data_IF_775139827007
#
_entry.id   IF_775139827007
#
_cell.length_a   1.000
_cell.length_b   1.000
_cell.length_c   1.000
_cell.angle_alpha   90.00
_cell.angle_beta   90.00
_cell.angle_gamma   90.00
#
_symmetry.space_group_name_H-M   'P 1'
#
loop_
_entity.id
_entity.type
_entity.pdbx_description
1 polymer ?
#
# COMPACT_ATOMS: atom_id res chain seq x y z
N UNK A 1 -24.91 11.31 1.29
CA UNK A 1 -25.04 11.95 0.23
C UNK A 1 -24.52 13.51 0.40
N UNK A 2 -25.47 14.62 0.59
CA UNK A 2 -24.46 16.10 1.39
C UNK A 2 -23.27 15.81 2.30
N UNK A 3 -23.05 15.20 3.22
CA UNK A 3 -21.84 15.36 3.81
C UNK A 3 -20.93 14.70 2.76
N UNK A 4 -20.81 13.72 2.00
CA UNK A 4 -20.27 12.64 1.08
C UNK A 4 -18.47 14.42 0.32
N UNK A 5 -20.14 15.14 -0.38
CA UNK A 5 -20.07 16.16 -0.97
C UNK A 5 -18.80 17.33 -0.39
N UNK A 6 -19.49 17.50 1.11
CA UNK A 6 -18.59 18.17 1.53
C UNK A 6 -17.15 18.27 1.68
N UNK A 7 -17.06 16.35 2.47
CA UNK A 7 -15.58 16.20 2.42
C UNK A 7 -15.00 15.92 1.25
N UNK A 8 -15.18 15.84 0.14
CA UNK A 8 -14.46 16.06 -0.44
C UNK A 8 -14.22 17.37 -1.51
N UNK A 9 -14.61 18.54 -1.27
CA UNK A 9 -14.83 19.63 -0.79
C UNK A 9 -13.69 20.15 -0.02
N UNK A 10 -13.37 19.61 0.99
CA UNK A 10 -12.50 19.68 2.18
C UNK A 10 -11.49 19.00 2.25
N UNK A 11 -11.19 17.71 1.28
CA UNK A 11 -10.37 17.21 1.07
C UNK A 11 -9.65 17.99 0.08
N UNK A 12 -9.90 18.34 -1.31
CA UNK A 12 -8.99 19.20 -2.13
C UNK A 12 -8.45 20.26 -1.68
N UNK A 13 -9.35 21.07 -0.54
CA UNK A 13 -8.44 22.16 0.10
C UNK A 13 -7.16 21.62 1.15
N UNK A 14 -7.45 20.52 1.95
CA UNK A 14 -6.50 20.15 2.78
C UNK A 14 -5.61 19.92 1.77
N UNK A 15 -4.89 19.16 0.11
CA UNK A 15 -4.20 18.74 -0.08
C UNK A 15 -3.63 20.08 -0.82
N UNK A 16 -4.51 21.13 -1.51
CA UNK A 16 -3.50 22.75 -1.19
C UNK A 16 -3.45 23.11 -0.51
N UNK A 17 -3.86 22.96 0.56
CA UNK A 17 -2.63 23.75 2.04
C UNK A 17 -2.03 22.87 2.39
N UNK A 18 -1.85 21.32 2.01
CA UNK A 18 -0.82 20.72 2.43
C UNK A 18 0.57 20.92 1.55
N UNK A 19 0.62 22.32 0.45
CA UNK A 19 1.63 22.03 0.03
C UNK A 19 2.76 22.88 0.64
N UNK A 20 4.21 22.49 0.12
CA UNK A 20 4.85 23.16 0.67
C UNK A 20 5.66 23.67 -0.30
N UNK A 21 6.76 24.39 -0.47
CA UNK A 21 8.21 24.88 -1.73
C UNK A 21 8.24 23.67 -2.42
N UNK A 22 8.61 22.33 -1.59
CA UNK A 22 9.52 21.27 -2.18
C UNK A 22 8.16 20.74 -2.82
N UNK A 23 7.53 20.30 -2.39
CA UNK A 23 5.87 19.55 -2.73
C UNK A 23 5.11 19.04 -1.46
N UNK A 24 4.38 18.09 -1.80
CA UNK A 24 3.54 17.58 -0.96
C UNK A 24 3.90 17.27 0.83
N UNK A 25 3.28 18.03 1.96
CA UNK A 25 4.08 17.47 3.07
C UNK A 25 2.89 16.09 3.36
N UNK A 26 3.57 15.32 4.04
CA UNK A 26 3.15 13.89 4.96
C UNK A 26 1.22 14.71 5.45
N UNK A 27 1.52 15.90 6.01
CA UNK A 27 0.08 16.40 7.00
C UNK A 27 0.41 17.87 6.60
N UNK A 28 -0.80 18.62 6.68
CA UNK A 28 -0.79 19.99 6.28
C UNK A 28 0.23 20.41 7.84
N UNK A 29 1.01 21.31 7.78
CA UNK A 29 1.85 22.13 8.78
C UNK A 29 0.80 23.40 9.35
N UNK A 30 0.46 23.03 10.69
CA UNK A 30 -0.85 23.59 11.43
C UNK A 30 0.53 25.33 11.88
N UNK A 31 1.45 24.78 12.16
CA UNK A 31 2.59 26.20 12.27
C UNK A 31 3.54 26.45 10.98
N UNK A 32 4.25 27.84 11.37
CA UNK A 32 4.73 28.06 10.41
C UNK A 32 5.97 27.44 10.95
N UNK A 33 6.53 27.32 12.00
CA UNK A 33 8.54 26.97 12.80
C UNK A 33 7.67 24.98 12.37
N UNK A 34 6.75 24.37 12.06
CA UNK A 34 6.81 23.58 11.97
C UNK A 34 6.83 22.73 10.40
N UNK A 35 6.76 23.83 9.36
CA UNK A 35 6.92 23.73 8.21
C UNK A 35 8.50 23.52 7.64
N UNK A 36 9.48 23.64 8.62
CA UNK A 36 11.17 22.86 8.24
C UNK A 36 11.05 21.37 8.89
N UNK A 37 9.76 20.96 9.92
CA UNK A 37 10.30 19.84 10.51
C UNK A 37 9.44 18.86 9.59
N UNK A 38 7.98 19.56 9.13
CA UNK A 38 7.26 18.41 7.71
C UNK A 38 7.95 18.87 6.75
N UNK A 39 8.81 19.59 6.33
CA UNK A 39 9.60 19.75 4.65
C UNK A 39 9.48 18.12 4.57
N UNK A 40 9.96 17.08 4.90
CA UNK A 40 10.15 15.78 4.83
C UNK A 40 9.11 15.12 3.59
N UNK A 41 10.09 15.01 2.91
CA UNK A 41 9.07 14.18 1.59
C UNK A 41 9.22 12.61 1.83
N UNK A 42 8.22 11.88 1.86
CA UNK A 42 7.94 10.51 1.87
C UNK A 42 7.70 10.23 0.87
N UNK A 43 8.90 9.62 0.04
CA UNK A 43 8.31 8.76 -1.46
C UNK A 43 6.78 7.65 -1.04
N UNK A 44 6.69 7.38 -0.43
CA UNK A 44 5.36 6.27 0.26
C UNK A 44 3.68 7.12 0.18
N UNK A 45 4.25 8.64 0.62
CA UNK A 45 3.03 9.16 1.13
C UNK A 45 3.12 9.99 -0.15
N UNK A 46 3.62 10.34 -0.38
CA UNK A 46 3.76 11.49 -2.16
C UNK A 46 3.00 10.09 -3.08
N UNK A 47 3.51 9.12 -2.94
CA UNK A 47 2.71 8.25 -4.37
C UNK A 47 1.75 7.91 -4.07
N UNK A 48 1.40 7.46 -2.79
CA UNK A 48 -0.02 7.04 -2.73
C UNK A 48 -1.05 8.13 -3.08
N UNK A 49 -0.58 9.46 -2.55
CA UNK A 49 -1.51 10.94 -2.89
C UNK A 49 -1.80 11.01 -4.43
N UNK A 50 -0.74 11.00 -5.15
CA UNK A 50 -0.77 10.71 -6.52
C UNK A 50 -1.98 10.60 -7.24
N UNK A 51 -2.81 9.18 -6.92
CA UNK A 51 -3.95 8.72 -7.05
C UNK A 51 -5.06 9.57 -7.25
N UNK A 52 -4.87 10.29 -5.73
CA UNK A 52 -5.90 11.33 -5.52
C UNK A 52 -5.70 12.72 -6.31
N UNK A 53 -4.65 13.13 -6.29
CA UNK A 53 -3.97 14.24 -7.10
C UNK A 53 -4.56 14.24 -8.50
N UNK A 54 -4.42 12.91 -9.11
CA UNK A 54 -4.41 13.03 -10.44
C UNK A 54 -6.12 12.64 -10.68
N UNK A 55 -6.96 12.28 -9.89
CA UNK A 55 -7.92 11.60 -10.16
C UNK A 55 -9.04 12.83 -9.86
N UNK A 56 -8.75 14.03 -9.20
CA UNK A 56 -8.91 15.26 -8.50
C UNK A 56 -9.29 15.92 -10.28
N UNK A 57 -8.83 16.07 -11.02
CA UNK A 57 -8.90 16.68 -12.00
C UNK A 57 -8.45 18.14 -11.90
N UNK A 58 -8.04 18.49 -10.76
CA UNK A 58 -7.39 19.80 -11.01
C UNK A 58 -6.12 20.35 -11.02
N UNK A 59 -5.78 21.04 -11.88
CA UNK A 59 -4.53 21.43 -12.58
C UNK A 59 -3.44 21.79 -11.46
N UNK A 60 -4.03 22.51 -10.18
CA UNK A 60 -2.97 22.36 -9.36
C UNK A 60 -2.22 21.63 -8.75
N UNK A 61 -3.06 20.80 -8.75
CA UNK A 61 -3.15 19.23 -7.67
C UNK A 61 -2.12 18.40 -8.35
N UNK A 62 -2.48 18.75 -9.81
CA UNK A 62 -1.33 18.02 -10.84
C UNK A 62 0.08 18.33 -11.09
N UNK A 63 0.06 19.83 -10.97
CA UNK A 63 1.27 20.22 -10.68
C UNK A 63 2.21 19.94 -9.49
N UNK A 64 1.45 19.89 -8.59
CA UNK A 64 1.71 19.26 -7.07
C UNK A 64 2.33 18.29 -7.11
N UNK A 65 1.35 16.86 -7.94
CA UNK A 65 2.18 15.88 -8.07
C UNK A 65 3.33 15.53 -8.56
N UNK A 66 3.52 16.34 -9.87
CA UNK A 66 5.04 16.22 -10.85
C UNK A 66 5.96 16.83 -9.88
N UNK A 67 5.56 18.10 -9.00
CA UNK A 67 6.60 18.62 -8.14
C UNK A 67 6.89 17.59 -7.71
N UNK A 68 6.06 17.10 -6.51
CA UNK A 68 6.57 16.16 -5.26
C UNK A 68 7.17 15.14 -5.80
N UNK A 69 6.86 14.66 -7.00
CA UNK A 69 7.86 13.55 -7.27
C UNK A 69 9.13 14.06 -8.05
N UNK A 70 9.25 14.92 -8.56
CA UNK A 70 10.79 15.47 -9.02
C UNK A 70 11.39 15.49 -8.29
N UNK A 71 10.79 16.41 -7.03
CA UNK A 71 11.58 16.75 -5.63
C UNK A 71 12.33 15.49 -4.87
N UNK A 72 11.90 14.38 -5.06
CA UNK A 72 12.35 13.12 -4.46
C UNK A 72 14.02 12.75 -5.13
N UNK A 73 13.87 12.85 -6.55
CA UNK A 73 14.86 12.34 -7.35
C UNK A 73 16.44 12.53 -6.51
N UNK A 74 16.72 13.95 -6.32
CA UNK A 74 18.22 14.17 -5.70
C UNK A 74 18.13 12.95 -4.64
N UNK A 75 17.20 12.22 -3.58
CA UNK A 75 17.72 11.70 -2.61
C UNK A 75 17.71 10.17 -3.12
N UNK A 76 17.76 9.94 -4.64
CA UNK A 76 18.13 8.50 -5.11
C UNK A 76 18.97 7.84 -5.13
N UNK A 77 19.87 6.72 -4.00
CA UNK A 77 20.75 6.57 -3.79
C UNK A 77 21.30 5.99 -5.19
N UNK A 78 22.33 5.90 -5.33
CA UNK A 78 23.66 5.34 -6.90
C UNK A 78 22.93 3.88 -7.18
N UNK A 79 22.98 2.93 -6.01
CA UNK A 79 21.97 2.20 -6.16
C UNK A 79 20.91 1.99 -6.88
N UNK A 80 19.95 2.78 -6.78
CA UNK A 80 18.70 3.03 -7.34
C UNK A 80 17.02 3.14 -6.85
N UNK A 81 17.68 2.75 -5.22
CA UNK A 81 16.95 3.14 -3.87
C UNK A 81 16.48 4.34 -3.38
N UNK A 82 14.92 4.59 -3.39
CA UNK A 82 14.52 6.31 -2.47
C UNK A 82 14.30 5.88 -1.20
N UNK A 83 14.90 6.37 -0.35
CA UNK A 83 14.99 6.60 1.13
C UNK A 83 13.37 6.90 1.91
N UNK A 84 13.45 6.30 2.60
CA UNK A 84 12.40 6.37 3.93
C UNK A 84 11.56 8.18 3.32
N UNK A 85 12.49 8.75 4.20
CA UNK A 85 12.02 10.30 3.52
C UNK A 85 13.53 10.76 3.45
N UNK A 86 12.92 12.37 2.32
CA UNK A 86 14.80 12.95 2.35
C UNK A 86 13.93 14.45 2.69
N UNK A 87 14.94 15.36 3.20
CA UNK A 87 14.61 16.69 3.57
C UNK A 87 15.61 17.41 2.30
N UNK A 88 14.58 18.33 1.83
CA UNK A 88 15.11 19.01 0.54
C UNK A 88 16.37 20.02 1.23
N UNK A 89 15.68 20.93 2.04
CA UNK A 89 16.37 21.66 2.92
C UNK A 89 17.70 21.26 2.93
N UNK A 90 18.54 20.47 3.81
CA UNK A 90 19.72 19.99 4.24
C UNK A 90 19.89 18.74 3.03
N UNK A 91 19.28 18.39 2.50
CA UNK A 91 19.40 17.53 1.28
C UNK A 91 19.97 16.31 1.97
N UNK A 92 19.18 16.01 3.07
CA UNK A 92 19.32 14.65 4.24
C UNK A 92 18.05 13.30 3.40
N UNK A 93 18.88 12.42 3.16
CA UNK A 93 18.28 11.12 2.84
C UNK A 93 17.99 10.28 4.39
N UNK A 94 16.94 9.63 4.86
CA UNK A 94 16.86 8.61 5.85
C UNK A 94 16.13 7.52 5.51
N UNK A 95 17.10 6.70 5.28
CA UNK A 95 16.71 5.42 4.78
C UNK A 95 16.09 4.08 5.81
N UNK A 96 16.13 4.76 7.33
CA UNK A 96 15.73 3.89 8.75
C UNK A 96 15.20 2.08 8.70
N UNK A 97 15.76 1.90 9.84
CA UNK A 97 15.20 0.23 9.66
C UNK A 97 16.11 -0.22 8.86
N UNK A 98 16.07 -1.57 8.68
CA UNK A 98 16.98 -2.06 7.30
C UNK A 98 17.27 -1.88 6.22
N UNK A 99 16.04 -0.72 5.81
CA UNK A 99 16.13 -0.27 4.38
C UNK A 99 14.28 -0.10 4.22
N UNK A 100 13.80 0.87 3.21
CA UNK A 100 12.52 0.84 3.03
C UNK A 100 12.64 0.30 1.55
N UNK A 101 11.49 -0.64 0.82
CA UNK A 101 11.25 -1.03 -0.14
C UNK A 101 10.59 -0.37 -0.91
N UNK A 102 9.63 -0.35 -0.20
CA UNK A 102 7.89 0.72 -0.72
C UNK A 102 8.07 2.08 -1.07
N UNK A 103 8.96 2.88 -0.67
CA UNK A 103 9.00 4.31 -1.25
C UNK A 103 9.83 3.92 -2.80
N UNK A 104 10.67 3.23 -3.13
CA UNK A 104 11.02 3.30 -4.21
C UNK A 104 9.82 2.52 -5.05
N UNK A 105 9.14 1.26 -4.86
CA UNK A 105 8.13 0.67 -5.31
C UNK A 105 6.76 1.94 -5.49
N UNK A 106 6.48 2.84 -4.61
CA UNK A 106 5.86 3.78 -4.90
C UNK A 106 5.63 4.96 -5.42
N UNK A 107 7.18 5.66 -5.52
CA UNK A 107 7.45 6.43 -6.38
C UNK A 107 7.56 6.33 -7.68
N UNK A 108 8.15 5.16 -8.47
CA UNK A 108 7.76 4.39 -9.65
C UNK A 108 6.38 4.28 -10.20
N UNK A 109 5.86 3.62 -9.18
CA UNK A 109 4.53 3.52 -9.76
C UNK A 109 3.67 4.92 -10.02
N UNK A 110 3.73 5.73 -9.11
CA UNK A 110 3.12 7.33 -9.12
C UNK A 110 3.86 7.96 -10.25
N UNK A 111 4.80 7.88 -10.64
CA UNK A 111 5.73 8.42 -12.25
C UNK A 111 5.41 8.04 -13.31
N UNK A 112 4.92 6.80 -13.50
CA UNK A 112 3.98 6.10 -14.44
C UNK A 112 2.72 6.32 -14.53
N UNK A 113 1.97 6.27 -13.39
CA UNK A 113 0.43 6.67 -13.29
C UNK A 113 0.27 8.46 -13.76
N UNK A 114 1.21 8.70 -13.17
CA UNK A 114 0.79 9.86 -13.40
C UNK A 114 1.45 10.35 -15.20
N UNK A 115 2.29 10.08 -15.35
CA UNK A 115 2.62 10.11 -17.23
C UNK A 115 1.53 9.30 -17.81
N UNK A 116 0.94 8.08 -17.50
CA UNK A 116 -0.24 7.52 -18.10
C UNK A 116 -1.83 8.52 -18.11
N UNK A 117 -2.01 9.44 -17.16
CA UNK A 117 -3.22 10.34 -16.98
C UNK A 117 -2.44 11.29 -17.73
N UNK A 118 -1.32 12.19 -17.86
CA UNK A 118 -0.97 13.71 -18.71
C UNK A 118 -0.47 13.33 -19.79
N UNK A 119 0.08 12.15 -20.16
CA UNK A 119 0.91 12.42 -21.20
C UNK A 119 1.94 12.69 -21.58
N UNK A 120 2.21 13.29 -20.29
CA UNK A 120 3.98 14.38 -20.40
C UNK A 120 5.25 13.56 -20.88
N UNK A 121 5.48 13.08 -22.22
CA UNK A 121 6.60 13.01 -22.78
C UNK A 121 7.81 13.22 -22.18
N UNK A 122 8.18 14.72 -22.37
CA UNK A 122 9.29 15.67 -21.72
C UNK A 122 9.64 14.90 -20.19
N UNK A 123 8.38 15.16 -19.50
CA UNK A 123 8.94 14.57 -18.15
C UNK A 123 9.29 12.87 -17.95
N UNK A 124 8.35 12.27 -18.94
CA UNK A 124 9.07 11.05 -18.73
C UNK A 124 10.16 10.44 -19.48
N UNK A 125 10.85 11.75 -20.39
CA UNK A 125 12.35 11.30 -20.96
C UNK A 125 13.08 11.81 -20.09
N UNK A 126 13.04 12.75 -18.96
CA UNK A 126 13.97 13.40 -18.29
C UNK A 126 14.15 12.36 -16.73
N UNK A 127 12.78 11.40 -16.69
CA UNK A 127 12.71 10.38 -15.30
C UNK A 127 13.13 8.86 -15.97
N UNK A 128 13.71 8.61 -17.16
CA UNK A 128 13.98 7.30 -17.68
C UNK A 128 14.95 6.89 -17.18
N UNK A 129 15.85 7.28 -16.74
CA UNK A 129 16.76 6.55 -16.24
C UNK A 129 17.26 6.88 -14.29
N UNK A 130 16.23 7.11 -13.69
CA UNK A 130 15.70 7.20 -12.33
C UNK A 130 14.81 6.23 -12.70
N UNK A 131 14.29 5.64 -13.00
CA UNK A 131 12.88 4.94 -13.15
C UNK A 131 14.06 3.20 -13.18
N UNK A 132 14.95 3.33 -13.98
CA UNK A 132 15.91 2.23 -14.81
C UNK A 132 16.98 1.96 -13.30
N UNK A 133 17.09 2.81 -12.76
CA UNK A 133 18.21 2.63 -11.58
C UNK A 133 16.56 1.91 -10.21
N UNK A 134 15.72 2.35 -10.52
CA UNK A 134 15.19 2.30 -9.17
C UNK A 134 14.64 0.37 -9.65
N UNK A 135 13.99 0.31 -11.00
CA UNK A 135 13.48 -1.58 -11.47
C UNK A 135 15.13 -1.88 -11.14
N UNK A 136 16.34 -1.81 -11.50
CA UNK A 136 17.84 -2.60 -10.99
C UNK A 136 17.74 -2.94 -10.07
N UNK A 137 17.69 -1.64 -8.87
CA UNK A 137 17.36 -1.88 -7.20
C UNK A 137 16.51 -3.18 -6.99
N UNK A 138 15.31 -2.89 -7.53
CA UNK A 138 14.20 -3.65 -7.15
C UNK A 138 14.73 -5.21 -7.42
N UNK A 139 15.18 -5.46 -8.76
CA UNK A 139 15.83 -6.63 -9.68
C UNK A 139 16.63 -7.19 -8.63
N UNK A 140 17.50 -6.78 -7.90
CA UNK A 140 18.10 -7.24 -7.02
C UNK A 140 17.79 -7.46 -5.54
N UNK A 141 16.28 -7.33 -4.98
CA UNK A 141 15.60 -7.75 -4.04
C UNK A 141 15.07 -8.65 -4.05
N UNK A 142 14.96 -9.17 -5.43
CA UNK A 142 14.88 -10.87 -5.50
C UNK A 142 16.00 -11.72 -5.47
N UNK A 143 16.13 -12.27 -4.08
CA UNK A 143 17.65 -12.57 -3.43
C UNK A 143 17.68 -14.16 -3.44
N UNK A 144 16.92 -15.26 -4.34
CA UNK A 144 16.08 -16.58 -4.42
C UNK A 144 16.14 -16.94 -6.04
N UNK A 145 15.60 -15.58 -6.85
CA UNK A 145 15.92 -15.68 -8.04
C UNK A 145 14.03 -16.46 -8.78
N UNK A 146 13.04 -16.42 -7.35
CA UNK A 146 11.76 -16.74 -7.35
C UNK A 146 10.77 -15.68 -8.14
N UNK A 147 11.58 -14.49 -9.12
CA UNK A 147 10.54 -13.49 -9.37
C UNK A 147 9.85 -11.98 -8.36
N UNK A 148 9.40 -12.97 -7.39
CA UNK A 148 9.14 -11.98 -5.97
C UNK A 148 10.04 -11.10 -4.87
N UNK A 149 9.76 -10.09 -4.74
CA UNK A 149 10.85 -9.69 -3.81
C UNK A 149 11.19 -9.74 -2.32
N UNK A 150 12.06 -10.04 -1.86
CA UNK A 150 12.10 -10.16 0.41
C UNK A 150 12.44 -8.43 0.61
N UNK A 151 11.80 -8.61 1.46
CA UNK A 151 11.82 -7.65 1.93
C UNK A 151 12.36 -7.63 3.85
N UNK A 152 13.33 -6.54 4.34
CA UNK A 152 13.48 -6.72 5.64
C UNK A 152 12.25 -6.14 6.48
N UNK A 153 12.04 -6.87 7.68
CA UNK A 153 11.28 -6.38 8.97
C UNK A 153 10.97 -5.43 8.88
N UNK A 154 10.05 -4.52 8.96
CA UNK A 154 9.79 -2.74 8.68
C UNK A 154 10.01 -2.30 7.30
N UNK A 155 10.43 -2.94 6.33
CA UNK A 155 10.69 -2.51 5.06
C UNK A 155 9.40 -1.77 4.72
N UNK A 156 8.41 -2.15 5.06
CA UNK A 156 6.85 -1.56 4.11
C UNK A 156 5.83 -0.15 5.22
N UNK A 157 4.92 -0.41 4.71
CA UNK A 157 4.19 0.72 4.94
C UNK A 157 3.69 0.57 6.79
N UNK A 158 3.68 -0.18 7.05
CA UNK A 158 3.67 -0.88 8.20
C UNK A 158 4.83 -0.67 8.78
N UNK A 159 5.47 -0.23 8.98
CA UNK A 159 7.34 -0.29 9.90
C UNK A 159 7.29 -0.89 10.87
N UNK A 160 7.01 -0.99 11.69
CA UNK A 160 6.87 -1.33 13.18
C UNK A 160 5.88 -2.81 13.46
N UNK A 161 6.07 -3.76 12.54
CA UNK A 161 4.98 -4.46 11.76
C UNK A 161 6.28 -5.89 11.56
N UNK A 162 6.43 -6.71 12.22
CA UNK A 162 7.28 -7.98 11.80
C UNK A 162 7.35 -9.12 10.35
N UNK A 163 6.78 -7.65 9.84
CA UNK A 163 6.62 -8.58 8.19
C UNK A 163 7.66 -8.77 7.54
N UNK A 164 8.22 -10.33 7.33
CA UNK A 164 9.41 -9.91 6.27
C UNK A 164 9.67 -10.94 4.98
N UNK A 165 10.49 -11.17 4.35
CA UNK A 165 10.58 -12.25 3.64
C UNK A 165 9.69 -12.15 1.70
N UNK A 166 9.14 -12.62 1.47
CA UNK A 166 8.22 -12.39 0.39
C UNK A 166 7.02 -11.75 1.16
N UNK A 167 6.54 -10.86 1.12
CA UNK A 167 5.53 -10.02 1.42
C UNK A 167 4.34 -9.23 0.61
N UNK A 168 3.21 -9.93 0.98
CA UNK A 168 2.11 -9.83 -0.26
C UNK A 168 2.03 -8.41 -0.36
N UNK A 169 2.30 -7.16 0.22
CA UNK A 169 2.13 -5.73 -0.11
C UNK A 169 3.02 -5.25 -0.77
N UNK A 170 4.12 -5.42 -0.89
CA UNK A 170 5.60 -5.31 -1.76
C UNK A 170 5.19 -5.77 -2.69
N UNK A 171 5.08 -7.58 -2.85
CA UNK A 171 4.97 -8.20 -4.40
C UNK A 171 3.62 -7.63 -5.22
N UNK A 172 2.63 -7.02 -4.56
CA UNK A 172 1.21 -6.52 -5.05
C UNK A 172 1.55 -5.25 -5.94
N UNK A 173 2.67 -4.79 -5.00
CA UNK A 173 3.11 -2.99 -5.67
C UNK A 173 4.57 -3.57 -6.56
N UNK A 174 4.97 -4.38 -6.52
CA UNK A 174 6.17 -5.07 -7.66
C UNK A 174 5.23 -5.27 -8.90
N UNK A 175 3.97 -6.14 -8.84
CA UNK A 175 3.01 -6.79 -9.78
C UNK A 175 2.42 -5.26 -10.18
N UNK A 176 2.25 -4.48 -9.70
CA UNK A 176 1.62 -3.03 -10.31
C UNK A 176 2.58 -2.40 -11.18
N UNK A 177 3.94 -2.04 -10.33
CA UNK A 177 5.21 -1.85 -11.51
C UNK A 177 5.57 -2.47 -12.84
N UNK A 178 5.77 -3.54 -12.36
CA UNK A 178 5.82 -3.86 -13.91
C UNK A 178 4.64 -4.02 -15.09
N UNK A 179 3.49 -3.87 -14.49
CA UNK A 179 2.51 -3.97 -15.51
C UNK A 179 2.25 -1.78 -15.85
N UNK A 180 2.72 -1.40 -15.41
CA UNK A 180 3.12 -0.02 -15.56
C UNK A 180 4.13 -0.02 -16.26
N UNK A 181 5.22 -0.69 -16.38
CA UNK A 181 6.00 -0.28 -16.90
C UNK A 181 5.79 -0.80 -18.55
N UNK A 182 4.90 -2.29 -19.14
CA UNK A 182 4.61 -2.78 -20.11
C UNK A 182 3.67 -1.70 -20.45
N UNK A 183 3.05 -1.70 -19.69
CA UNK A 183 1.63 -0.58 -20.05
C UNK A 183 2.26 1.11 -20.67
N UNK A 184 2.82 1.66 -20.12
CA UNK A 184 3.40 2.95 -20.25
C UNK A 184 4.79 3.32 -20.86
N UNK A 185 5.64 2.73 -20.26
CA UNK A 185 6.93 2.52 -20.46
C UNK A 185 7.30 1.82 -21.62
N UNK A 186 6.55 1.14 -22.33
CA UNK A 186 6.73 -0.07 -24.08
C UNK A 186 7.80 -0.73 -23.41
N UNK A 187 8.07 -1.22 -22.15
CA UNK A 187 8.87 -2.44 -21.97
C UNK A 187 8.44 -3.47 -21.91
N UNK A 188 7.47 -4.19 -23.26
CA UNK A 188 7.18 -5.29 -23.53
C UNK A 188 7.75 -6.50 -23.31
N UNK A 189 9.17 -6.55 -23.61
CA UNK A 189 9.86 -7.90 -23.12
C UNK A 189 9.85 -7.99 -21.65
N UNK A 190 8.91 -7.40 -20.97
CA UNK A 190 8.83 -7.60 -18.91
C UNK A 190 7.45 -8.46 -19.29
N UNK A 191 6.93 -9.06 -19.79
CA UNK A 191 5.49 -9.44 -20.12
C UNK A 191 5.35 -10.64 -19.73
N UNK A 192 7.00 -11.34 -20.07
CA UNK A 192 6.81 -13.04 -19.23
C UNK A 192 7.07 -12.49 -17.46
N UNK A 193 7.91 -11.84 -17.37
CA UNK A 193 8.36 -11.30 -16.21
C UNK A 193 6.72 -11.23 -15.29
N UNK A 194 5.93 -10.47 -15.91
CA UNK A 194 4.38 -10.26 -15.37
C UNK A 194 4.05 -11.02 -14.64
N UNK A 195 3.61 -12.64 -15.98
CA UNK A 195 2.80 -13.25 -15.70
C UNK A 195 3.45 -14.44 -14.52
N UNK A 196 5.26 -14.38 -14.40
CA UNK A 196 5.54 -15.74 -13.45
C UNK A 196 5.79 -14.79 -12.33
N UNK A 197 5.53 -13.18 -12.10
CA UNK A 197 4.87 -12.48 -10.68
C UNK A 197 3.78 -13.28 -10.69
N UNK A 198 2.89 -12.80 -11.05
CA UNK A 198 1.27 -13.33 -11.10
C UNK A 198 1.08 -14.57 -10.48
N UNK A 199 1.66 -15.86 -11.29
CA UNK A 199 1.66 -17.12 -10.97
C UNK A 199 2.45 -17.51 -9.46
N UNK A 200 3.45 -16.70 -9.21
CA UNK A 200 3.98 -16.57 -8.21
C UNK A 200 3.35 -16.25 -6.75
N UNK A 201 2.96 -14.77 -6.78
CA UNK A 201 2.19 -14.29 -5.62
C UNK A 201 0.64 -15.56 -5.48
N UNK A 202 0.16 -15.72 -6.57
CA UNK A 202 -0.68 -16.63 -6.53
C UNK A 202 -0.74 -18.24 -6.03
N UNK A 203 0.51 -18.54 -5.80
CA UNK A 203 1.10 -19.73 -5.52
C UNK A 203 1.28 -19.96 -4.40
N UNK A 204 2.79 -18.80 -3.52
CA UNK A 204 3.04 -19.09 -2.68
C UNK A 204 2.54 -18.66 -1.57
N UNK A 205 1.58 -17.21 -1.59
CA UNK A 205 1.03 -16.26 -0.77
C UNK A 205 -0.79 -16.78 -0.35
N UNK A 206 -0.76 -17.89 -1.20
CA UNK A 206 -2.23 -18.12 -1.44
C UNK A 206 -2.09 -19.87 -0.49
N UNK A 207 -3.30 -20.25 0.74
CA UNK A 207 -3.18 -21.42 1.10
C UNK A 207 -4.27 -22.07 0.01
N UNK A 208 -3.47 -23.38 -0.49
CA UNK A 208 -4.22 -24.54 -1.59
C UNK A 208 -5.14 -25.43 -0.81
N UNK A 209 -4.94 -25.33 0.54
CA UNK A 209 -5.18 -26.54 0.80
C UNK A 209 -7.16 -26.29 1.15
N UNK A 210 -8.15 -27.58 0.64
CA UNK A 210 -9.40 -27.86 0.71
C UNK A 210 -10.04 -28.64 1.66
N UNK A 211 -8.86 -29.99 1.94
CA UNK A 211 -9.19 -31.13 2.64
C UNK A 211 -7.88 -31.08 3.49
N UNK A 212 -8.10 -31.99 4.56
CA UNK A 212 -7.48 -31.83 5.63
C UNK A 212 -6.94 -33.87 5.52
N UNK A 213 -7.78 -34.01 5.06
CA UNK A 213 -7.50 -35.81 4.53
C UNK A 213 -6.19 -36.11 3.85
N UNK A 214 -5.77 -35.11 3.24
CA UNK A 214 -4.70 -35.07 1.74
C UNK A 214 -4.01 -34.41 2.53
N UNK A 215 -2.70 -35.14 2.21
CA UNK A 215 -1.65 -33.83 1.83
C UNK A 215 -0.96 -33.43 0.17
N UNK A 216 -1.78 -33.67 -0.35
CA UNK A 216 -1.41 -33.35 -1.70
C UNK A 216 -2.19 -31.75 -2.49
N UNK A 217 -1.15 -30.62 -1.74
CA UNK A 217 -1.84 -29.23 -1.56
C UNK A 217 -1.12 -28.27 -2.20
N UNK A 218 0.39 -28.64 -2.77
CA UNK A 218 0.95 -27.90 -3.38
C UNK A 218 0.90 -28.16 -4.35
N UNK A 219 0.54 -26.81 -5.13
CA UNK A 219 0.09 -27.00 -6.56
C UNK A 219 1.39 -27.36 -7.64
N UNK A 220 0.81 -28.19 -8.79
CA UNK A 220 2.04 -28.75 -9.42
C UNK A 220 1.99 -27.88 -10.66
N UNK A 221 2.78 -26.83 -10.79
CA UNK A 221 3.08 -25.58 -11.78
C UNK A 221 4.06 -25.07 -12.29
N UNK A 222 4.05 -24.25 -12.85
CA UNK A 222 5.90 -23.67 -13.77
C UNK A 222 6.38 -23.53 -11.90
N UNK A 223 5.71 -22.11 -11.28
CA UNK A 223 6.34 -21.18 -10.14
C UNK A 223 6.88 -22.57 -9.22
N UNK A 224 6.12 -23.82 -8.84
CA UNK A 224 6.80 -25.20 -7.97
C UNK A 224 7.87 -25.98 -8.78
N UNK A 225 7.59 -25.65 -9.67
CA UNK A 225 8.53 -26.63 -10.63
C UNK A 225 10.08 -25.78 -10.61
N UNK A 226 9.86 -24.68 -11.07
CA UNK A 226 11.33 -23.70 -10.82
C UNK A 226 11.83 -23.88 -9.26
N UNK A 227 10.96 -23.53 -8.40
CA UNK A 227 11.85 -23.14 -7.42
C UNK A 227 11.47 -24.01 -6.27
N UNK A 228 11.96 -25.07 -6.11
CA UNK A 228 12.41 -26.17 -5.55
C UNK A 228 11.81 -25.56 -3.64
N UNK A 229 12.21 -24.91 -3.10
CA UNK A 229 12.02 -24.05 -1.85
C UNK A 229 10.69 -23.45 -1.53
N UNK A 230 10.08 -22.99 -2.65
CA UNK A 230 8.98 -22.83 -2.47
C UNK A 230 7.81 -23.78 -2.29
N UNK A 231 7.71 -25.12 -2.32
CA UNK A 231 6.84 -26.28 -2.12
C UNK A 231 7.14 -26.63 -0.99
N UNK A 232 8.79 -26.49 0.03
CA UNK A 232 8.56 -26.73 1.73
C UNK A 232 7.76 -25.51 2.32
N UNK A 233 7.39 -24.02 1.79
CA UNK A 233 6.85 -22.98 2.29
C UNK A 233 5.47 -23.18 2.45
N UNK A 234 5.08 -23.58 1.21
CA UNK A 234 3.79 -23.96 0.95
C UNK A 234 3.44 -25.09 1.89
N UNK A 235 4.03 -26.57 1.94
CA UNK A 235 4.25 -27.04 2.84
C UNK A 235 3.82 -26.87 3.85
N UNK A 236 4.92 -25.94 4.64
CA UNK A 236 5.04 -25.32 5.99
C UNK A 236 3.52 -24.67 6.45
N UNK A 237 2.88 -23.85 5.25
CA UNK A 237 2.15 -23.22 5.83
C UNK A 237 0.49 -23.66 5.40
N UNK A 238 0.66 -24.74 4.70
CA UNK A 238 -0.24 -25.74 4.76
C UNK A 238 -0.31 -26.74 5.53
N UNK A 239 0.13 -26.61 6.78
CA UNK A 239 0.23 -27.78 7.82
C UNK A 239 -0.52 -27.28 9.00
N UNK A 240 -0.62 -25.66 8.95
CA UNK A 240 -1.34 -25.19 9.76
C UNK A 240 -2.24 -24.35 9.71
N UNK A 241 -2.51 -24.25 8.46
CA UNK A 241 -4.01 -23.63 7.42
C UNK A 241 -4.14 -24.66 6.87
N UNK A 242 -6.18 -24.54 7.37
CA UNK A 242 -6.87 -25.85 6.25
C UNK A 242 -7.04 -24.94 5.49
N UNK A 243 -7.75 -23.76 6.07
CA UNK A 243 -8.66 -22.87 4.62
C UNK A 243 -8.15 -21.44 5.13
N UNK A 244 -7.98 -20.27 4.26
CA UNK A 244 -7.99 -18.92 4.48
C UNK A 244 -8.52 -18.32 2.92
N UNK A 245 -9.62 -17.55 3.01
CA UNK A 245 -10.37 -16.68 2.52
C UNK A 245 -9.22 -15.42 1.40
N UNK A 246 -8.01 -15.74 2.35
CA UNK A 246 -7.15 -14.45 1.60
C UNK A 246 -5.60 -14.71 1.56
N UNK A 247 -4.98 -13.58 0.78
CA UNK A 247 -3.54 -14.15 1.07
C UNK A 247 -3.00 -14.19 2.31
N UNK A 248 -2.42 -15.05 2.59
CA UNK A 248 -1.09 -14.80 3.69
C UNK A 248 0.02 -13.24 3.29
N UNK A 249 -0.13 -12.73 4.95
CA UNK A 249 0.10 -11.74 4.52
C UNK A 249 1.93 -11.37 4.35
N UNK A 250 2.65 -12.54 4.81
CA UNK A 250 4.05 -12.92 4.41
C UNK A 250 4.12 -14.52 4.59
N UNK A 251 5.49 -14.98 3.60
CA UNK A 251 6.21 -15.96 4.19
C UNK A 251 7.68 -16.05 3.98
N UNK A 252 8.41 -16.77 5.17
CA UNK A 252 9.71 -16.83 5.25
C UNK A 252 10.04 -17.53 5.27
N UNK A 253 11.03 -17.97 5.73
CA UNK A 253 12.08 -19.49 6.55
C UNK A 253 11.53 -20.33 7.86
N UNK A 254 10.59 -20.99 7.39
CA UNK A 254 9.53 -21.38 8.62
C UNK A 254 8.75 -20.67 9.50
N UNK A 255 8.69 -19.26 8.54
CA UNK A 255 7.43 -18.16 9.40
C UNK A 255 6.22 -17.61 8.11
N UNK A 256 5.28 -17.49 8.92
CA UNK A 256 4.01 -16.83 7.86
C UNK A 256 2.90 -16.00 8.39
N UNK A 257 2.11 -15.30 7.96
CA UNK A 257 1.12 -14.59 8.84
C UNK A 257 0.18 -15.28 8.13
N UNK A 258 -0.59 -16.01 9.20
CA UNK A 258 -2.19 -16.09 8.98
C UNK A 258 -3.24 -14.96 9.17
N UNK A 259 -3.20 -13.92 9.81
CA UNK A 259 -3.76 -12.64 10.07
C UNK A 259 -3.65 -12.02 8.69
N UNK A 260 -5.18 -11.37 8.07
CA UNK A 260 -5.37 -10.73 7.40
C UNK A 260 -4.69 -9.49 6.92
N UNK A 261 -3.36 -9.72 6.14
CA UNK A 261 -3.10 -8.29 5.76
C UNK A 261 -4.16 -7.34 4.51
N UNK A 262 -5.06 -6.19 5.29
CA UNK A 262 -5.74 -6.21 4.69
C UNK A 262 -5.43 -5.29 3.68
N UNK A 263 -4.69 -4.12 4.02
CA UNK A 263 -3.96 -3.27 2.60
C UNK A 263 -3.76 -4.18 1.53
N UNK A 264 -2.82 -5.10 1.89
CA UNK A 264 -2.00 -5.97 0.83
C UNK A 264 -3.25 -6.89 -0.24
N UNK A 265 -4.33 -7.51 0.73
CA UNK A 265 -5.52 -7.81 0.03
C UNK A 265 -6.09 -7.26 -0.81
N UNK A 266 -6.40 -5.83 -0.58
CA UNK A 266 -6.92 -4.76 -1.31
C UNK A 266 -6.30 -4.38 -2.09
N UNK A 267 -4.91 -4.43 -2.52
CA UNK A 267 -4.13 -3.89 -3.36
C UNK A 267 -4.04 -5.29 -4.29
N UNK A 268 -4.00 -6.20 -3.78
CA UNK A 268 -4.13 -7.71 -4.85
C UNK A 268 -5.18 -7.68 -5.30
N UNK A 269 -6.44 -7.38 -5.46
CA UNK A 269 -7.64 -6.78 -5.98
C UNK A 269 -7.64 -5.76 -7.32
N UNK A 270 -7.00 -4.69 -6.34
CA UNK A 270 -7.31 -3.60 -7.11
C UNK A 270 -6.37 -3.88 -8.59
N UNK A 271 -5.01 -4.40 -8.15
CA UNK A 271 -4.06 -4.34 -9.39
C UNK A 271 -4.03 -5.84 -10.07
N UNK A 272 -5.41 -6.73 -9.90
CA UNK A 272 -5.40 -8.03 -10.44
C UNK A 272 -4.46 -8.80 -10.57
N UNK A 273 -4.08 -8.91 -8.84
CA UNK A 273 -3.35 -10.13 -8.41
C UNK A 273 -4.12 -11.50 -8.31
N UNK A 274 -5.43 -11.27 -7.58
CA UNK A 274 -6.29 -12.01 -7.25
C UNK A 274 -7.57 -11.82 -8.25
N UNK A 275 -7.48 -13.66 -8.91
CA UNK A 275 -8.42 -13.73 -9.41
C UNK A 275 -9.70 -13.53 -8.77
N UNK A 276 -11.10 -13.34 -10.16
CA UNK A 276 -12.31 -12.96 -9.60
C UNK A 276 -12.75 -13.71 -8.73
N UNK A 277 -12.26 -14.61 -8.15
CA UNK A 277 -12.53 -15.64 -7.20
C UNK A 277 -12.22 -15.43 -5.87
N UNK A 278 -11.02 -15.43 -5.86
CA UNK A 278 -9.97 -14.67 -4.87
C UNK A 278 -10.67 -13.43 -4.35
N UNK A 279 -10.95 -12.29 -4.72
CA UNK A 279 -11.05 -11.02 -5.14
C UNK A 279 -12.40 -11.27 -4.39
N UNK A 280 -13.35 -11.98 -4.63
CA UNK A 280 -14.62 -12.28 -4.33
C UNK A 280 -14.38 -13.41 -2.58
N UNK A 281 -13.77 -14.29 -2.48
CA UNK A 281 -13.63 -14.84 -0.98
C UNK A 281 -12.81 -13.58 -0.42
N UNK A 282 -11.79 -12.75 -0.13
CA UNK A 282 -11.70 -11.58 0.39
C UNK A 282 -12.56 -10.98 0.42
N UNK A 283 -13.41 -10.29 -0.57
CA UNK A 283 -14.57 -9.02 0.21
C UNK A 283 -15.74 -9.62 1.10
N UNK A 284 -15.85 -10.77 0.75
CA UNK A 284 -17.08 -10.90 1.10
C UNK A 284 -16.50 -11.56 2.90
N UNK A 285 -15.49 -12.20 3.06
CA UNK A 285 -14.76 -12.18 4.97
C UNK A 285 -14.40 -10.90 4.94
N UNK A 286 -13.88 -9.70 4.40
CA UNK A 286 -13.73 -8.69 5.15
C UNK A 286 -14.56 -7.87 5.76
N UNK A 287 -15.62 -8.33 4.95
CA UNK A 287 -17.75 -8.04 5.10
C UNK A 287 -18.09 -8.85 6.80
N UNK A 288 -17.80 -10.55 6.46
CA UNK A 288 -18.25 -11.11 8.04
C UNK A 288 -17.29 -11.15 8.81
N UNK A 289 -16.36 -10.92 8.41
CA UNK A 289 -15.71 -9.84 9.78
C UNK A 289 -15.36 -9.17 10.22
N UNK A 290 -16.43 -8.33 9.95
CA UNK A 290 -16.19 -6.31 10.07
C UNK A 290 -15.06 -6.14 10.32
N UNK A 291 -14.01 -6.41 9.13
CA UNK A 291 -12.84 -5.31 9.05
C UNK A 291 -13.53 -3.67 9.04
N UNK A 292 -14.76 -3.71 7.76
CA UNK A 292 -14.69 -2.11 7.39
C UNK A 292 -15.69 -1.79 8.86
N UNK A 293 -15.71 -2.14 9.57
CA UNK A 293 -16.54 -1.68 11.27
C UNK A 293 -15.59 -0.91 12.16
N UNK A 294 -15.94 -0.11 12.76
CA UNK A 294 -16.75 1.06 13.02
C UNK A 294 -16.29 1.73 11.35
N UNK A 295 -15.60 2.09 10.82
CA UNK A 295 -15.51 2.79 9.73
C UNK A 295 -14.36 2.11 8.50
N UNK A 296 -14.26 2.11 7.60
CA UNK A 296 -13.82 1.66 6.46
C UNK A 296 -11.49 2.30 6.43
N UNK A 297 -10.98 1.03 6.84
CA UNK A 297 -10.88 -0.13 7.21
C UNK A 297 -10.12 -0.32 8.19
N UNK A 298 -9.89 -1.37 8.95
CA UNK A 298 -9.22 -2.16 9.84
C UNK A 298 -7.87 -2.62 9.01
N UNK A 299 -6.90 -2.40 9.01
CA UNK A 299 -5.47 -2.75 8.32
C UNK A 299 -4.99 -4.06 8.64
N UNK A 300 -5.08 -4.45 9.31
CA UNK A 300 -5.24 -5.91 10.29
C UNK A 300 -5.93 -6.61 10.88
N UNK A 301 -6.49 -7.93 10.50
CA UNK A 301 -7.09 -8.66 11.24
C UNK A 301 -6.47 -10.33 11.67
N UNK A 302 -7.28 -10.97 12.89
CA UNK A 302 -7.28 -9.93 14.17
C UNK A 302 -5.58 -9.35 14.29
N UNK A 303 -5.85 -8.68 15.32
CA UNK A 303 -4.29 -8.09 15.70
C UNK A 303 -3.32 -8.97 16.26
N UNK A 304 -2.31 -8.48 16.67
CA UNK A 304 -1.19 -9.21 17.04
C UNK A 304 -1.69 -8.87 18.88
N UNK A 305 -1.80 -10.09 19.81
CA UNK A 305 -1.82 -9.88 21.12
C UNK A 305 -0.39 -10.01 21.80
N UNK A 306 -0.42 -9.26 22.84
CA UNK A 306 1.03 -9.09 23.73
C UNK A 306 1.07 -11.01 24.08
N UNK A 307 1.99 -11.84 23.91
CA UNK A 307 2.36 -12.88 24.39
C UNK A 307 2.26 -13.70 23.19
N UNK A 308 1.97 -13.56 22.01
CA UNK A 308 1.71 -14.28 20.72
C UNK A 308 2.71 -14.42 19.97
N UNK A 309 3.62 -15.73 19.27
CA UNK A 309 4.91 -16.06 18.66
C UNK A 309 5.22 -14.05 17.76
N UNK A 310 3.93 -13.59 17.21
CA UNK A 310 4.48 -12.62 16.12
C UNK A 310 4.42 -11.64 17.07
N UNK A 311 4.29 -11.19 18.27
CA UNK A 311 4.42 -9.96 19.07
C UNK A 311 5.87 -9.79 19.63
N UNK A 312 6.29 -8.87 18.94
CA UNK A 312 7.96 -8.53 18.95
C UNK A 312 7.42 -7.35 20.09
N UNK A 313 8.90 -6.97 20.99
CA UNK A 313 8.66 -5.55 22.24
C UNK A 313 9.13 -4.67 21.49
N UNK A 314 9.66 -4.22 20.40
CA UNK A 314 9.85 -3.42 19.53
C UNK A 314 8.34 -2.79 18.83
N UNK A 315 6.89 -3.58 19.21
CA UNK A 315 5.72 -3.13 18.50
C UNK A 315 5.05 -2.23 19.62
N UNK A 316 5.72 -2.51 21.38
CA UNK A 316 5.44 -1.69 22.18
C UNK A 316 6.02 -0.30 21.83
N UNK A 317 6.95 0.12 21.15
CA UNK A 317 8.00 1.23 21.75
C UNK A 317 6.60 2.29 20.91
N UNK A 318 6.64 3.25 21.48
CA UNK A 318 6.08 4.61 21.22
C UNK A 318 4.61 4.34 22.06
N UNK A 319 4.39 3.58 22.18
CA UNK A 319 2.69 2.80 22.72
C UNK A 319 1.45 2.81 21.64
N UNK A 320 2.33 2.53 20.23
CA UNK A 320 1.44 2.80 18.79
C UNK A 320 0.97 1.53 18.50
N UNK A 321 2.10 0.01 18.42
CA UNK A 321 1.21 -0.98 17.82
C UNK A 321 0.43 -1.69 19.31
N UNK A 322 -0.41 -1.45 19.89
CA UNK A 322 -1.09 -1.80 21.04
C UNK A 322 -2.05 -3.13 20.08
N UNK A 323 -3.17 -3.49 20.66
CA UNK A 323 -4.09 -4.59 19.42
C UNK A 323 -5.12 -3.30 19.08
N UNK A 324 -5.48 -3.06 18.43
CA UNK A 324 -6.43 -2.34 17.46
C UNK A 324 -5.95 -0.84 17.32
N UNK A 325 -4.51 -0.99 17.71
CA UNK A 325 -4.28 0.58 17.42
C UNK A 325 -2.69 0.69 15.81
N UNK A 326 -2.90 1.87 15.50
CA UNK A 326 -1.93 1.83 14.39
C UNK A 326 -1.90 1.14 13.33
N UNK A 327 -0.35 0.32 12.87
CA UNK A 327 -0.42 -1.30 12.39
C UNK A 327 -1.14 -2.17 12.87
N UNK A 328 -1.25 -2.12 14.03
CA UNK A 328 -1.48 -3.44 14.70
C UNK A 328 -3.04 -3.54 14.53
N UNK A 329 -4.04 -3.37 13.65
CA UNK A 329 -5.44 -3.37 13.37
C UNK A 329 -5.97 -2.25 14.17
N UNK A 330 -5.34 -0.52 13.65
CA UNK A 330 -5.91 0.40 13.41
C UNK A 330 -7.06 0.69 12.25
N UNK A 331 -7.97 1.41 12.13
CA UNK A 331 -8.39 2.28 11.01
C UNK A 331 -7.42 2.86 10.47
N UNK A 332 -7.18 3.09 8.91
CA UNK A 332 -6.58 3.82 8.57
C UNK A 332 -7.41 5.08 7.13
N UNK A 333 -8.04 5.88 7.51
CA UNK A 333 -8.41 6.24 6.11
C UNK A 333 -8.30 6.08 4.70
N UNK A 334 -6.57 6.40 4.87
CA UNK A 334 -6.43 6.32 3.49
C UNK A 334 -6.60 4.81 2.41
N UNK A 335 -6.38 3.72 3.78
CA UNK A 335 -6.77 2.63 3.43
C UNK A 335 -8.29 2.51 2.64
N UNK A 336 -9.01 2.75 3.67
CA UNK A 336 -10.52 3.03 3.69
C UNK A 336 -10.54 3.63 2.08
N UNK A 337 -10.14 4.64 1.54
CA UNK A 337 -9.98 4.62 0.05
C UNK A 337 -9.70 4.03 -1.17
N UNK A 338 -8.90 2.92 -0.95
CA UNK A 338 -8.47 2.25 -1.48
C UNK A 338 -9.55 0.94 -1.67
N UNK A 339 -10.31 0.83 -0.70
CA UNK A 339 -11.23 -0.40 0.43
C UNK A 339 -12.44 0.31 -0.55
N UNK A 340 -12.86 1.84 -0.70
CA UNK A 340 -14.12 2.00 -1.26
C UNK A 340 -13.12 1.58 -3.10
N UNK A 341 -12.76 2.04 -3.06
CA UNK A 341 -12.02 2.20 -4.93
C UNK A 341 -11.79 0.42 -5.58
N UNK A 342 -11.84 -0.47 -4.38
CA UNK A 342 -12.12 -2.02 -4.83
C UNK A 342 -13.39 -2.32 -4.96
N UNK A 343 -13.98 -1.83 -4.08
CA UNK A 343 -15.95 -1.81 -4.18
C UNK A 343 -16.90 -1.16 -5.61
N UNK A 344 -15.85 -0.42 -6.21
CA UNK A 344 -16.62 0.45 -6.80
C UNK A 344 -16.70 -0.53 -8.32
N UNK A 345 -15.55 -1.22 -8.46
CA UNK A 345 -15.35 -2.39 -9.51
C UNK A 345 -16.01 -3.77 -9.23
N UNK A 346 -16.51 -3.90 -7.65
CA UNK A 346 -17.30 -5.26 -7.30
C UNK A 346 -18.67 -5.06 -6.91
N UNK A 347 -18.87 -4.03 -6.70
CA UNK A 347 -20.19 -3.60 -5.92
C UNK A 347 -20.60 -2.12 -5.64
N UNK A 348 -21.20 -1.68 -6.23
CA UNK A 348 -21.28 0.05 -6.69
C UNK A 348 -21.97 0.47 -5.45
N UNK A 349 -23.10 -0.18 -5.20
CA UNK A 349 -24.12 -0.16 -3.73
C UNK A 349 -23.24 0.09 -2.81
N UNK A 350 -22.43 -1.40 -2.36
CA UNK A 350 -21.69 -1.03 -1.56
C UNK A 350 -20.49 0.09 -1.04
N UNK A 351 -19.63 0.63 -2.21
CA UNK A 351 -19.02 1.07 -2.44
C UNK A 351 -19.42 2.56 -1.82
N UNK A 352 -20.87 2.55 -2.92
CA UNK A 352 -21.15 3.89 -1.82
C UNK A 352 -21.35 4.24 -0.49
N UNK A 353 -21.98 3.07 0.29
CA UNK A 353 -22.36 3.17 1.50
C UNK A 353 -21.17 3.22 2.07
N UNK A 354 -19.95 2.13 1.98
CA UNK A 354 -18.61 2.35 2.20
C UNK A 354 -17.85 3.70 1.87
N UNK A 355 -18.02 4.73 1.19
CA UNK A 355 -17.79 5.78 0.66
C UNK A 355 -18.55 6.71 1.90
N UNK A 356 -19.77 6.54 2.42
CA UNK A 356 -20.41 7.37 3.39
C UNK A 356 -19.69 6.81 4.89
N UNK A 357 -19.40 6.12 4.89
CA UNK A 357 -19.12 6.26 6.61
C UNK A 357 -17.10 6.42 6.42
N UNK A 358 -16.52 6.31 5.33
CA UNK A 358 -15.37 6.52 4.98
C UNK A 358 -15.07 8.46 5.20
N UNK A 359 -16.37 8.90 5.49
CA UNK A 359 -16.45 10.66 4.80
C UNK A 359 -16.89 10.91 6.66
N UNK A 360 -17.60 9.92 7.13
CA UNK A 360 -17.66 10.35 8.76
C UNK A 360 -16.56 10.45 9.17
N UNK A 361 -15.73 9.21 8.61
CA UNK A 361 -14.25 8.62 9.34
C UNK A 361 -13.27 10.18 9.35
N UNK A 362 -13.40 10.75 8.28
CA UNK A 362 -12.58 11.75 7.85
C UNK A 362 -13.46 13.10 8.34
N UNK A 363 -14.73 12.76 8.61
CA UNK A 363 -15.12 14.38 9.64
C UNK A 363 -14.82 14.29 10.81
N UNK A 364 -14.85 13.05 11.38
CA UNK A 364 -14.07 13.50 12.70
C UNK A 364 -13.02 14.42 13.01
N UNK A 365 -13.64 15.20 14.22
CA UNK A 365 -13.09 16.29 14.84
C UNK A 365 -13.31 17.08 14.01
N UNK A 366 -14.06 17.55 13.10
CA UNK A 366 -14.55 18.79 12.02
C UNK A 366 -13.76 18.83 10.78
N UNK A 367 -13.64 17.28 10.11
CA UNK A 367 -12.12 17.47 8.60
C UNK A 367 -11.64 17.57 9.14
N UNK A 368 -10.82 16.58 9.99
CA UNK A 368 -9.34 16.58 10.52
C UNK A 368 -8.41 15.77 9.65
N UNK A 369 -9.25 14.67 8.82
CA UNK A 369 -8.10 14.08 7.90
C UNK A 369 -7.57 13.27 8.53
N UNK A 370 -8.21 12.49 9.79
CA UNK A 370 -6.82 12.24 11.17
C UNK A 370 -5.75 10.84 10.26
N UNK A 371 -4.52 10.57 10.59
CA UNK A 371 -3.36 9.72 10.06
C UNK A 371 -4.42 7.80 10.28
N UNK A 372 -4.82 7.81 11.63
CA UNK A 372 -5.36 6.25 12.23
C UNK A 372 -6.88 6.52 13.05
N UNK A 373 -7.68 5.65 13.22
CA UNK A 373 -8.67 5.56 13.81
C UNK A 373 -8.43 4.27 14.93
N UNK A 374 -8.72 4.34 16.46
CA UNK A 374 -8.59 2.93 17.02
C UNK A 374 -9.79 2.17 16.09
N UNK A 375 -9.36 0.40 16.26
CA UNK A 375 -9.61 -0.29 15.14
C UNK A 375 -11.33 -0.88 15.82
N UNK A 376 -11.40 -0.43 17.13
CA UNK A 376 -12.72 -0.81 17.58
C UNK A 376 -13.73 0.18 17.54
N UNK A 377 -12.70 1.57 18.57
CA UNK A 377 -13.71 1.99 18.59
C UNK A 377 -14.00 3.15 17.34
N UNK A 378 -12.92 3.52 16.98
CA UNK A 378 -13.43 4.14 15.42
C UNK A 378 -12.72 5.87 16.65
N UNK A 379 -11.83 5.76 17.80
CA UNK A 379 -11.85 6.98 17.91
C UNK A 379 -10.48 7.50 17.45
N UNK A 380 -10.37 8.90 16.78
CA UNK A 380 -8.91 9.79 16.10
C UNK A 380 -7.90 9.62 16.90
N UNK A 381 -6.50 8.91 16.32
CA UNK A 381 -5.42 8.82 16.75
C UNK A 381 -4.63 9.21 15.47
N UNK A 382 -3.34 9.70 16.17
CA UNK A 382 -1.90 9.93 15.57
C UNK A 382 -1.87 11.48 15.09
N UNK A 383 -1.03 11.82 14.04
CA UNK A 383 -1.32 13.43 13.52
C UNK A 383 -2.95 13.90 12.47
N UNK A 384 -3.19 14.98 12.78
CA UNK A 384 -4.66 15.05 12.31
C UNK A 384 -3.84 16.16 10.52
N UNK A 385 -4.83 16.01 10.11
CA UNK A 385 -4.55 16.86 8.94
C UNK A 385 -3.65 16.21 7.23
N UNK A 386 -3.95 14.87 6.89
CA UNK A 386 -2.71 13.77 6.11
C UNK A 386 -3.71 13.69 5.16
N UNK A 387 -2.38 14.34 4.42
CA UNK A 387 -2.68 14.46 3.30
C UNK A 387 -3.39 13.19 2.10
N UNK A 388 -2.25 11.55 2.86
CA UNK A 388 -3.13 10.42 2.03
C UNK A 388 -4.33 10.32 2.14
N UNK A 389 -4.96 10.57 3.31
CA UNK A 389 -6.23 10.77 4.19
C UNK A 389 -7.57 11.20 2.84
N UNK A 390 -6.98 12.54 2.56
CA UNK A 390 -7.50 13.42 2.20
C UNK A 390 -7.53 12.90 0.55
N UNK A 391 -6.32 12.45 0.20
CA UNK A 391 -6.05 12.12 -1.49
C UNK A 391 -6.90 11.20 -1.81
N UNK A 392 -6.83 9.68 -0.88
CA UNK A 392 -7.16 8.63 -1.39
C UNK A 392 -9.14 8.83 -0.23
N UNK A 393 -9.31 9.94 0.16
CA UNK A 393 -10.97 10.29 -0.42
C UNK A 393 -11.06 10.67 -1.27
N UNK A 394 -10.59 11.59 -2.16
CA UNK A 394 -10.89 12.52 -3.37
C UNK A 394 -10.83 11.04 -4.50
N UNK A 395 -9.52 10.44 -4.43
CA UNK A 395 -9.90 9.32 -5.70
C UNK A 395 -11.18 8.40 -5.24
N UNK A 396 -11.66 7.86 -3.98
CA UNK A 396 -12.19 6.78 -3.80
C UNK A 396 -13.86 7.95 -4.07
N UNK A 397 -13.71 9.15 -4.17
CA UNK A 397 -15.21 10.03 -4.36
C UNK A 397 -15.48 9.82 -5.86
N UNK A 398 -14.50 9.81 -6.84
CA UNK A 398 -14.53 10.00 -8.03
C UNK A 398 -14.53 8.50 -8.73
N UNK A 399 -14.09 7.51 -8.29
CA UNK A 399 -14.39 6.35 -8.54
C UNK A 399 -16.06 6.25 -8.15
N UNK A 400 -16.74 6.51 -7.35
CA UNK A 400 -18.18 6.38 -7.13
C UNK A 400 -19.29 7.65 -8.33
N UNK A 401 -18.49 8.87 -8.49
CA UNK A 401 -19.20 9.14 -9.13
C UNK A 401 -19.29 9.66 -10.48
N UNK A 402 -17.84 9.29 -11.00
CA UNK A 402 -17.16 9.71 -12.76
C UNK A 402 -17.03 8.23 -13.07
#
# INVERSE_FOLDING_TARGET
MANVYLTYQSAIRELKESRTESGLAAAHPQHTTEKSTYASLFPRDIGICTYGLIASGDADLLKLAKQSLTSLIPSQSPRGQFPQNYEPDTKTAHWWMPGTIDGTLWWSIAALEYIKATQDTAWHARISSHLDRAFTWLTYQDTDNDSLLEQGVAAGWDDEMPRHGTVLYTNTLWFRLITLLVEVDDRRRLLPLKNKIHEAINTLLWVHKSDDRTHAYIPNNSYTQENVYASTMIEWASSQAVYLPYYLGYSAHREFEMRCDVFGNILACLFGVATPEKAKQFTEFALRAGIHLPYPVKVLYPPIYPGEPDWKPYMAKGRQNYPWQYHNGGIWPFVGGFWVWWLSKYDKALAQAQLEQLAEANDLNNMEFNEYLHGQHGTPMGNPHQSWSAAMFVKAYKEIFE
#
